data_IF_755788782647
#
_entry.id   IF_755788782647
#
_cell.length_a   1.000
_cell.length_b   1.000
_cell.length_c   1.000
_cell.angle_alpha   90.00
_cell.angle_beta   90.00
_cell.angle_gamma   90.00
#
_symmetry.space_group_name_H-M   'P 1'
#
loop_
_entity.id
_entity.type
_entity.pdbx_description
1 polymer ?
#
# COMPACT_ATOMS: atom_id res chain seq x y z
N UNK A 1 -9.48 19.58 -9.74
CA UNK A 1 -8.06 18.93 -9.44
C UNK A 1 -7.35 19.60 -7.75
N UNK A 2 -7.48 19.16 -7.13
CA UNK A 2 -6.70 19.34 -5.90
C UNK A 2 -4.97 20.06 -6.25
N UNK A 3 -4.83 20.80 -5.27
CA UNK A 3 -3.29 20.85 -5.54
C UNK A 3 -2.92 21.53 -3.93
N UNK A 4 -1.23 20.90 -3.72
CA UNK A 4 -0.89 21.03 -2.70
C UNK A 4 -0.27 22.82 -2.20
N UNK A 5 -0.95 23.15 -1.33
CA UNK A 5 -0.65 24.00 -0.59
C UNK A 5 0.85 24.36 -0.33
N UNK A 6 2.24 24.94 -0.56
CA UNK A 6 3.33 24.09 -0.15
C UNK A 6 3.52 25.70 1.16
N UNK A 7 2.77 26.63 1.09
CA UNK A 7 2.57 27.56 2.35
C UNK A 7 2.38 27.00 3.45
N UNK A 8 1.86 25.64 3.62
CA UNK A 8 0.63 25.28 4.78
C UNK A 8 2.03 23.82 4.96
N UNK A 9 2.95 23.61 4.29
CA UNK A 9 3.85 22.39 4.42
C UNK A 9 4.57 22.68 6.16
N UNK A 10 5.00 21.75 6.67
CA UNK A 10 5.16 21.30 7.64
C UNK A 10 6.89 21.68 7.86
N UNK A 11 7.27 23.10 8.36
CA UNK A 11 8.92 23.47 8.45
C UNK A 11 9.53 23.48 10.09
N UNK A 12 10.99 23.11 10.24
CA UNK A 12 11.50 23.30 11.26
C UNK A 12 10.88 24.94 12.52
N UNK A 13 10.40 24.91 11.69
CA UNK A 13 9.73 26.40 12.29
C UNK A 13 8.49 26.44 13.29
N UNK A 14 7.53 25.98 12.25
CA UNK A 14 6.39 25.19 12.60
C UNK A 14 6.09 24.41 13.27
N UNK A 15 6.82 23.28 13.15
CA UNK A 15 7.07 22.13 13.77
C UNK A 15 7.54 22.15 15.55
N UNK A 16 8.49 22.80 15.95
CA UNK A 16 8.94 23.38 17.16
C UNK A 16 7.87 24.59 17.55
N UNK A 17 7.08 25.37 16.93
CA UNK A 17 5.89 25.97 17.40
C UNK A 17 4.89 25.17 17.91
N UNK A 18 4.54 24.37 17.23
CA UNK A 18 3.63 23.39 17.28
C UNK A 18 3.65 22.12 18.45
N UNK A 19 4.77 21.89 18.45
CA UNK A 19 5.22 21.03 19.41
C UNK A 19 4.93 21.82 21.19
N UNK A 20 5.09 22.64 21.28
CA UNK A 20 5.23 23.81 22.19
C UNK A 20 3.64 23.87 22.79
N UNK A 21 2.44 24.28 21.18
CA UNK A 21 1.72 24.53 21.66
C UNK A 21 0.45 23.29 22.37
N UNK A 22 1.65 22.12 22.35
CA UNK A 22 1.18 21.09 23.02
C UNK A 22 -0.51 20.71 22.52
N UNK A 23 -1.19 20.99 21.56
CA UNK A 23 -2.48 20.90 21.00
C UNK A 23 -2.40 19.60 19.76
N UNK A 24 -2.55 18.32 20.16
CA UNK A 24 -2.62 17.41 18.70
C UNK A 24 -4.05 17.44 18.13
N UNK A 25 -4.97 17.92 18.37
CA UNK A 25 -6.10 18.13 17.75
C UNK A 25 -6.19 19.76 17.02
N UNK A 26 -4.83 20.20 16.65
CA UNK A 26 -4.75 21.27 15.70
C UNK A 26 -2.95 21.08 14.96
N UNK A 27 -2.27 20.92 15.83
CA UNK A 27 -0.91 20.39 14.95
C UNK A 27 -1.15 19.38 14.74
N UNK A 28 -1.70 18.12 15.15
CA UNK A 28 -1.27 16.16 15.17
C UNK A 28 0.35 16.12 15.51
N UNK A 29 0.62 16.96 16.21
CA UNK A 29 1.91 16.38 17.22
C UNK A 29 1.51 16.35 18.77
N UNK A 30 2.43 15.10 18.70
CA UNK A 30 2.38 14.52 20.42
C UNK A 30 2.85 14.96 21.27
N UNK A 31 4.32 15.36 20.86
CA UNK A 31 5.34 15.00 21.08
C UNK A 31 6.47 15.21 19.92
N UNK A 32 8.09 15.78 20.72
CA UNK A 32 9.29 16.09 19.98
C UNK A 32 9.49 14.11 19.25
N UNK A 33 10.01 14.48 18.08
CA UNK A 33 10.45 13.49 17.63
C UNK A 33 12.25 13.37 18.15
N UNK A 34 12.26 12.16 18.90
CA UNK A 34 13.43 11.44 19.88
C UNK A 34 14.73 11.67 18.66
N UNK A 35 14.44 11.72 16.96
CA UNK A 35 15.10 11.65 16.15
C UNK A 35 15.48 12.98 15.58
N UNK A 36 15.05 14.18 16.25
CA UNK A 36 15.42 15.23 15.58
C UNK A 36 16.76 15.85 16.66
N UNK A 37 17.37 14.69 17.47
CA UNK A 37 18.32 14.68 18.33
C UNK A 37 19.56 14.34 17.41
N UNK A 38 19.34 13.62 16.33
CA UNK A 38 20.70 12.75 15.73
C UNK A 38 21.34 14.48 15.08
N UNK A 39 22.43 14.07 14.41
CA UNK A 39 23.13 15.37 13.77
C UNK A 39 22.96 14.78 11.99
N UNK A 40 22.56 16.06 11.32
CA UNK A 40 22.01 16.19 10.12
C UNK A 40 20.40 15.20 9.66
N UNK A 41 19.79 15.18 10.73
CA UNK A 41 18.46 14.42 10.83
C UNK A 41 17.35 15.68 11.68
N UNK A 42 16.28 15.64 10.69
CA UNK A 42 14.98 16.46 11.05
C UNK A 42 13.73 15.67 10.71
N UNK A 43 12.62 15.75 11.25
CA UNK A 43 12.00 14.63 10.78
C UNK A 43 10.71 15.93 9.26
N UNK A 44 10.74 17.37 9.58
CA UNK A 44 10.81 17.93 8.63
C UNK A 44 11.91 17.87 7.07
N UNK A 45 12.53 17.54 7.60
CA UNK A 45 13.36 17.79 5.96
C UNK A 45 13.77 16.26 5.78
N UNK A 46 13.07 15.33 6.27
CA UNK A 46 13.69 13.72 6.13
C UNK A 46 12.03 13.22 6.30
N UNK A 47 11.51 13.23 5.24
CA UNK A 47 10.27 12.83 4.51
C UNK A 47 10.03 11.19 4.73
N UNK A 48 10.69 10.65 5.40
CA UNK A 48 10.44 8.87 5.16
C UNK A 48 9.06 8.16 5.41
N UNK A 49 9.12 8.28 4.45
CA UNK A 49 7.45 7.18 4.14
C UNK A 49 7.90 6.10 4.47
N UNK A 50 7.16 5.24 5.51
CA UNK A 50 6.89 3.79 6.12
C UNK A 50 6.23 3.62 4.99
N UNK A 51 6.67 2.69 4.15
CA UNK A 51 6.28 1.78 3.25
C UNK A 51 5.16 0.69 3.79
N UNK A 52 5.44 0.04 4.45
CA UNK A 52 4.99 -0.78 5.23
C UNK A 52 3.08 -0.14 5.78
N UNK A 53 3.43 0.82 6.77
CA UNK A 53 1.90 1.88 7.47
C UNK A 53 1.49 2.27 6.87
N UNK A 54 2.22 3.51 6.45
CA UNK A 54 1.65 4.26 5.24
C UNK A 54 0.78 3.49 4.01
N UNK A 55 1.48 2.91 3.40
CA UNK A 55 1.62 2.42 1.77
C UNK A 55 0.73 1.59 2.46
N UNK A 56 1.21 0.31 2.53
CA UNK A 56 0.56 -1.28 2.37
C UNK A 56 -0.82 -1.71 3.24
N UNK A 57 -0.44 -1.30 4.28
CA UNK A 57 -1.97 -1.02 5.86
C UNK A 57 -2.71 0.30 5.42
N UNK A 58 -2.09 1.64 4.91
CA UNK A 58 -2.86 2.61 4.90
C UNK A 58 -3.42 2.28 3.37
N UNK A 59 -3.01 3.20 2.12
CA UNK A 59 -3.49 3.48 0.96
C UNK A 59 -4.08 2.42 0.27
N UNK A 60 -2.97 1.21 0.12
CA UNK A 60 -3.06 0.15 -0.63
C UNK A 60 -4.38 -0.89 -0.04
N UNK A 61 -4.72 -1.16 1.10
CA UNK A 61 -5.76 -1.65 1.85
C UNK A 61 -7.53 -1.44 1.26
N UNK A 62 -7.35 0.10 0.50
CA UNK A 62 -8.53 0.78 0.68
C UNK A 62 -8.84 0.31 -0.81
N UNK A 63 -7.41 0.69 -2.23
CA UNK A 63 -7.64 0.14 -3.20
C UNK A 63 -7.92 -1.49 -3.53
N UNK A 64 -7.32 -2.04 -2.92
CA UNK A 64 -7.77 -3.59 -2.58
C UNK A 64 -9.23 -3.77 -2.48
N UNK A 65 -9.45 -3.19 -1.13
CA UNK A 65 -10.59 -3.49 -0.69
C UNK A 65 -12.16 -3.34 -2.15
N UNK A 66 -11.52 -1.93 -2.38
CA UNK A 66 -12.69 -1.98 -3.92
C UNK A 66 -12.10 -2.57 -4.96
N UNK A 67 -11.24 -3.01 -5.08
CA UNK A 67 -11.00 -3.70 -6.57
C UNK A 67 -12.23 -5.40 -6.17
N UNK A 68 -11.55 -6.35 -4.86
CA UNK A 68 -12.33 -7.33 -4.52
C UNK A 68 -13.76 -7.24 -4.92
N UNK A 69 -14.36 -5.59 -4.21
CA UNK A 69 -15.76 -5.62 -4.13
C UNK A 69 -16.60 -5.43 -5.17
N UNK A 70 -15.26 -4.80 -6.69
CA UNK A 70 -15.61 -4.67 -7.93
C UNK A 70 -16.03 -5.93 -8.33
N UNK A 71 -15.08 -6.83 -7.98
CA UNK A 71 -15.18 -8.18 -8.83
C UNK A 71 -16.22 -9.15 -8.70
N UNK A 72 -16.34 -8.89 -7.53
CA UNK A 72 -17.46 -10.18 -6.60
C UNK A 72 -18.62 -9.39 -6.94
N UNK A 73 -19.30 -8.12 -6.69
CA UNK A 73 -20.35 -7.77 -8.18
C UNK A 73 -20.77 -7.39 -9.01
N UNK A 74 -19.35 -7.63 -9.84
CA UNK A 74 -19.39 -7.71 -11.29
C UNK A 74 -19.95 -9.04 -11.91
N UNK A 75 -21.17 -9.46 -11.74
CA UNK A 75 -21.68 -11.01 -12.22
C UNK A 75 -20.66 -11.30 -14.02
N UNK A 76 -20.31 -10.29 -14.56
CA UNK A 76 -19.58 -10.72 -15.70
C UNK A 76 -18.54 -11.66 -15.69
N UNK A 77 -17.69 -11.43 -14.11
CA UNK A 77 -16.68 -12.01 -13.86
C UNK A 77 -16.58 -13.30 -13.29
N UNK A 78 -17.78 -14.00 -12.66
CA UNK A 78 -18.17 -15.55 -12.32
C UNK A 78 -17.36 -15.43 -11.29
N UNK A 79 -16.91 -14.19 -10.22
CA UNK A 79 -16.03 -14.25 -9.18
C UNK A 79 -17.08 -14.53 -8.01
N UNK A 80 -16.44 -15.23 -7.28
CA UNK A 80 -17.54 -15.22 -5.56
C UNK A 80 -16.72 -15.51 -4.53
N UNK A 81 -16.85 -14.66 -3.94
CA UNK A 81 -16.69 -14.55 -2.55
C UNK A 81 -15.95 -16.04 -2.17
N UNK A 82 -16.49 -16.97 -2.46
CA UNK A 82 -16.01 -18.36 -1.73
C UNK A 82 -14.98 -19.00 -2.67
N UNK A 83 -15.13 -18.79 -3.97
CA UNK A 83 -14.05 -18.81 -4.85
C UNK A 83 -12.49 -18.34 -4.14
N UNK A 84 -12.67 -17.06 -4.10
CA UNK A 84 -11.06 -16.35 -3.68
C UNK A 84 -11.08 -16.68 -2.36
N UNK A 85 -12.18 -17.24 -1.25
CA UNK A 85 -11.49 -17.62 -0.19
C UNK A 85 -11.08 -19.39 -0.23
N UNK A 86 -11.25 -19.70 -1.19
CA UNK A 86 -10.97 -21.18 -1.31
C UNK A 86 -9.44 -20.68 -2.26
N UNK A 87 -9.24 -20.07 -2.83
CA UNK A 87 -7.83 -19.37 -3.53
C UNK A 87 -7.04 -19.46 -2.98
N UNK A 88 -7.72 -18.23 -1.05
CA UNK A 88 -6.54 -18.14 -0.42
C UNK A 88 -6.11 -19.30 0.46
N UNK A 89 -7.51 -20.16 0.43
CA UNK A 89 -7.20 -21.40 1.26
C UNK A 89 -5.96 -22.48 0.33
N UNK A 90 -6.24 -22.56 -0.65
CA UNK A 90 -5.22 -23.14 -1.42
C UNK A 90 -3.72 -22.75 -1.85
N UNK A 91 -3.63 -21.62 -1.59
CA UNK A 91 -2.58 -21.09 -2.18
C UNK A 91 -1.20 -21.47 -1.55
N UNK A 92 -0.31 -21.67 -2.02
CA UNK A 92 1.33 -21.82 -0.91
C UNK A 92 1.93 -20.56 -0.75
N UNK A 93 1.69 -20.44 0.83
CA UNK A 93 2.42 -18.96 1.03
C UNK A 93 4.27 -19.52 0.97
N UNK A 94 4.54 -20.42 1.22
CA UNK A 94 5.65 -20.76 1.66
C UNK A 94 5.58 -20.12 3.52
N UNK A 95 6.79 -19.34 3.37
CA UNK A 95 6.92 -18.77 4.94
C UNK A 95 6.29 -17.11 4.99
N UNK A 96 5.15 -16.71 3.88
CA UNK A 96 4.70 -15.82 4.47
C UNK A 96 3.73 -15.59 4.92
N UNK A 97 2.89 -14.77 5.67
CA UNK A 97 1.36 -14.91 6.63
C UNK A 97 0.75 -15.09 5.55
N UNK A 98 0.25 -16.33 6.10
CA UNK A 98 -1.44 -16.37 5.00
C UNK A 98 -2.62 -15.42 5.90
N UNK A 99 -3.15 -15.03 4.60
CA UNK A 99 -4.08 -14.24 4.81
C UNK A 99 -5.35 -14.45 5.64
N UNK A 100 -6.53 -13.62 5.89
CA UNK A 100 -7.79 -13.73 6.89
C UNK A 100 -8.69 -14.31 5.59
N UNK A 101 -9.56 -14.90 5.83
CA UNK A 101 -10.37 -15.36 5.16
C UNK A 101 -11.55 -14.09 4.88
N UNK A 102 -11.47 -13.56 3.80
CA UNK A 102 -12.61 -12.43 3.51
C UNK A 102 -14.15 -12.67 3.97
N UNK A 103 -15.01 -12.08 4.45
CA UNK A 103 -16.22 -12.44 4.93
C UNK A 103 -17.27 -10.98 4.10
N UNK A 104 -18.54 -11.70 3.37
CA UNK A 104 -19.38 -10.52 3.40
C UNK A 104 -19.65 -9.20 4.08
N UNK A 105 -19.86 -10.14 5.05
CA UNK A 105 -20.11 -8.57 6.07
C UNK A 105 -19.25 -7.54 6.39
N UNK A 106 -17.86 -8.23 6.49
CA UNK A 106 -17.01 -6.99 6.84
C UNK A 106 -16.46 -6.42 5.09
N UNK A 107 -17.07 -6.60 4.20
CA UNK A 107 -16.56 -5.83 2.20
C UNK A 107 -18.31 -5.43 2.52
N UNK A 108 -18.71 -5.57 3.19
CA UNK A 108 -20.39 -4.40 2.98
C UNK A 108 -19.75 -3.58 4.21
N UNK A 109 -19.90 -3.73 5.49
CA UNK A 109 -19.71 -2.92 6.40
C UNK A 109 -18.61 -2.09 6.45
N UNK A 110 -17.40 -2.35 5.74
CA UNK A 110 -16.43 -1.22 5.81
C UNK A 110 -15.84 -0.94 4.38
N UNK A 111 -14.75 0.19 4.03
CA UNK A 111 -14.55 0.49 2.51
C UNK A 111 -12.77 0.49 2.79
N UNK A 112 -12.38 -0.51 3.69
CA UNK A 112 -11.14 -0.67 3.39
C UNK A 112 -11.03 -2.33 4.44
N UNK A 113 -9.68 -3.30 3.69
CA UNK A 113 -9.65 -4.45 4.29
C UNK A 113 -8.17 -4.14 5.65
N UNK A 114 -8.71 -3.90 6.67
CA UNK A 114 -7.79 -3.56 8.02
C UNK A 114 -7.01 -5.31 7.98
N UNK A 115 -5.86 -4.61 7.81
CA UNK A 115 -4.81 -6.34 7.84
C UNK A 115 -3.27 -5.68 8.00
N UNK A 116 -2.63 -6.37 8.08
CA UNK A 116 -1.05 -6.04 8.55
C UNK A 116 -0.49 -5.91 6.57
N UNK A 117 0.47 -4.87 6.73
CA UNK A 117 1.43 -5.12 5.91
C UNK A 117 2.15 -6.47 4.90
N UNK A 118 2.69 -7.52 5.87
CA UNK A 118 2.79 -8.79 5.23
C UNK A 118 1.41 -9.93 4.31
N UNK A 119 0.19 -9.26 5.40
CA UNK A 119 -0.89 -10.04 5.13
C UNK A 119 -1.86 -9.36 3.71
N UNK A 120 -1.35 -8.01 3.48
CA UNK A 120 -1.73 -7.68 2.28
C UNK A 120 -1.34 -7.82 1.23
N UNK A 121 0.23 -8.53 1.46
CA UNK A 121 1.01 -8.42 0.10
C UNK A 121 0.54 -9.87 -0.43
N UNK A 122 0.47 -11.19 0.83
CA UNK A 122 -0.17 -12.26 0.43
C UNK A 122 -1.91 -12.25 -0.40
N UNK A 123 -2.64 -11.36 0.31
CA UNK A 123 -3.80 -10.78 -0.25
C UNK A 123 -3.62 -10.57 -1.88
N UNK A 124 -3.26 -9.67 -1.64
CA UNK A 124 -2.87 -9.10 -3.45
C UNK A 124 -2.39 -10.33 -4.84
N UNK A 125 -1.41 -11.12 -4.01
CA UNK A 125 -0.44 -11.75 -4.80
C UNK A 125 -1.79 -13.34 -5.06
N UNK A 126 -3.00 -13.44 -3.89
CA UNK A 126 -3.47 -14.43 -4.04
C UNK A 126 -4.66 -13.60 -5.17
N UNK A 127 -4.82 -12.63 -5.18
CA UNK A 127 -5.95 -11.99 -5.81
C UNK A 127 -5.48 -11.52 -7.40
N UNK A 128 -4.60 -11.63 -7.51
CA UNK A 128 -3.79 -11.52 -8.90
C UNK A 128 -3.58 -12.72 -9.90
N UNK A 129 -3.24 -13.65 -8.98
CA UNK A 129 -3.46 -15.20 -9.51
C UNK A 129 -4.42 -15.76 -9.84
N UNK A 130 -5.81 -15.45 -9.05
CA UNK A 130 -7.06 -15.57 -9.28
C UNK A 130 -7.84 -14.40 -10.00
N UNK A 131 -6.90 -13.69 -10.59
CA UNK A 131 -8.28 -12.79 -11.84
C UNK A 131 -7.05 -13.28 -13.16
N UNK A 132 -5.83 -13.34 -12.71
CA UNK A 132 -4.96 -13.91 -14.12
C UNK A 132 -5.76 -15.49 -14.80
N UNK A 133 -6.27 -16.09 -13.66
CA UNK A 133 -6.48 -17.78 -14.15
C UNK A 133 -8.06 -17.70 -14.78
N UNK A 134 -8.84 -16.86 -14.04
CA UNK A 134 -9.72 -16.18 -14.85
C UNK A 134 -9.75 -15.31 -16.67
N UNK A 135 -8.96 -14.45 -16.54
CA UNK A 135 -8.89 -13.74 -17.48
C UNK A 135 -8.20 -15.20 -18.54
N UNK A 136 -7.69 -15.97 -18.55
CA UNK A 136 -7.24 -16.81 -19.38
C UNK A 136 -8.50 -17.59 -20.07
N UNK A 137 -9.82 -17.21 -19.51
CA UNK A 137 -11.05 -18.03 -19.91
C UNK A 137 -12.50 -16.65 -20.14
N UNK A 138 -11.60 -15.66 -20.52
CA UNK A 138 -12.79 -14.95 -20.86
C UNK A 138 -12.68 -14.38 -22.33
N UNK A 139 -13.51 -13.74 -22.98
CA UNK A 139 -12.75 -13.15 -24.56
C UNK A 139 -11.94 -12.40 -24.36
N UNK A 140 -11.36 -12.08 -25.58
CA UNK A 140 -10.17 -10.88 -25.87
C UNK A 140 -10.65 -9.40 -25.51
N UNK A 141 -11.80 -8.88 -25.71
CA UNK A 141 -11.81 -7.82 -25.56
C UNK A 141 -13.03 -7.70 -23.79
N UNK A 142 -12.49 -8.68 -23.00
CA UNK A 142 -12.89 -8.64 -21.57
C UNK A 142 -11.95 -8.31 -20.67
N UNK A 143 -10.71 -9.31 -21.57
CA UNK A 143 -9.29 -9.50 -20.16
C UNK A 143 -8.88 -8.10 -20.87
N UNK A 144 -8.57 -7.07 -21.44
CA UNK A 144 -8.01 -6.19 -21.34
C UNK A 144 -9.15 -5.29 -20.74
N UNK A 145 -9.94 -5.08 -20.46
CA UNK A 145 -10.70 -3.95 -19.18
C UNK A 145 -10.16 -4.62 -17.69
N UNK A 146 -10.38 -6.27 -17.51
CA UNK A 146 -9.99 -6.81 -15.72
C UNK A 146 -8.28 -6.30 -16.10
N UNK A 147 -7.57 -6.74 -17.16
CA UNK A 147 -5.88 -6.51 -16.89
C UNK A 147 -5.57 -4.47 -16.88
N UNK A 148 -6.43 -4.37 -17.24
CA UNK A 148 -6.53 -2.83 -17.35
C UNK A 148 -6.75 -2.25 -16.04
N UNK A 149 -7.71 -2.65 -15.11
CA UNK A 149 -8.17 -2.39 -13.19
C UNK A 149 -7.15 -2.91 -12.82
N UNK A 150 -6.80 -4.57 -13.22
CA UNK A 150 -5.44 -5.05 -12.45
C UNK A 150 -4.36 -3.84 -12.15
N UNK A 151 -3.96 -3.80 -13.76
CA UNK A 151 -2.72 -3.33 -13.95
C UNK A 151 -2.91 -1.96 -13.01
N UNK A 152 -3.79 -1.36 -12.76
CA UNK A 152 -3.92 0.37 -12.52
C UNK A 152 -3.98 0.06 -10.86
N UNK A 153 -4.11 -1.09 -10.31
CA UNK A 153 -4.23 -1.92 -8.83
C UNK A 153 -2.45 -2.08 -8.53
N UNK A 154 -2.27 -3.00 -9.85
CA UNK A 154 -0.54 -3.24 -9.81
C UNK A 154 0.66 -2.23 -10.05
N UNK A 155 0.17 -1.27 -11.27
CA UNK A 155 0.74 -0.05 -11.05
C UNK A 155 0.95 0.90 -10.41
N UNK A 156 0.49 1.18 -9.16
CA UNK A 156 0.43 1.91 -8.04
C UNK A 156 1.68 1.13 -7.26
N UNK A 157 2.07 -0.86 -7.23
CA UNK A 157 3.04 -1.15 -6.80
C UNK A 157 4.46 -1.31 -7.17
N UNK A 158 4.47 -1.03 -8.94
CA UNK A 158 5.70 -1.10 -9.15
C UNK A 158 6.89 -0.05 -8.78
N UNK A 159 5.63 1.11 -8.41
CA UNK A 159 6.77 2.26 -7.79
C UNK A 159 7.46 1.60 -6.34
N UNK A 160 7.24 0.32 -5.73
CA UNK A 160 8.00 -0.40 -4.50
C UNK A 160 8.96 -0.94 -5.22
N UNK A 161 8.76 -1.95 -6.60
CA UNK A 161 9.93 -2.59 -7.33
C UNK A 161 10.95 -1.30 -7.99
N UNK A 162 10.37 -0.34 -8.39
CA UNK A 162 11.51 1.02 -8.17
C UNK A 162 12.11 1.37 -6.87
N UNK A 163 11.63 1.88 -6.51
CA UNK A 163 11.92 2.01 -4.67
C UNK A 163 13.20 1.43 -4.12
N UNK A 164 12.93 -0.13 -4.37
CA UNK A 164 13.75 -0.98 -3.93
C UNK A 164 14.33 -1.00 -4.73
N UNK A 165 15.09 -1.05 -6.09
CA UNK A 165 15.74 -0.40 -6.71
C UNK A 165 16.72 0.60 -6.70
N UNK A 166 16.37 1.75 -5.84
CA UNK A 166 16.74 3.21 -5.92
C UNK A 166 17.75 2.61 -4.53
N UNK A 167 17.42 1.46 -3.31
CA UNK A 167 18.00 1.32 -2.79
C UNK A 167 19.25 0.67 -2.97
N UNK A 168 19.98 -0.02 -3.93
CA UNK A 168 21.02 -0.44 -4.88
C UNK A 168 21.99 0.57 -5.37
N UNK A 169 21.83 1.77 -5.33
CA UNK A 169 22.77 2.97 -5.65
C UNK A 169 23.77 2.85 -4.29
N UNK A 170 24.78 1.56 -4.02
CA UNK A 170 25.61 2.31 -3.69
C UNK A 170 26.89 3.29 -3.52
N UNK A 171 27.37 3.69 -2.67
CA UNK A 171 28.08 5.07 -2.74
C UNK A 171 29.12 4.14 -3.97
N UNK A 172 29.90 4.69 -5.01
CA UNK A 172 31.00 4.05 -5.83
C UNK A 172 32.16 3.49 -4.70
N UNK A 173 33.12 2.73 -5.15
CA UNK A 173 34.13 2.19 -4.04
C UNK A 173 35.04 3.17 -3.30
N UNK A 174 35.56 3.49 -2.00
CA UNK A 174 36.69 3.70 -1.44
C UNK A 174 37.49 2.64 -1.93
N UNK A 175 37.81 2.58 -2.76
CA UNK A 175 39.38 2.50 -2.97
C UNK A 175 39.81 2.85 -4.63
N UNK A 176 40.84 3.97 -4.40
CA UNK A 176 41.88 3.85 -5.49
C UNK A 176 43.68 4.02 -4.42
N UNK A 177 44.12 3.73 -4.69
CA UNK A 177 45.28 3.69 -3.86
C UNK A 177 46.06 4.97 -4.15
N UNK A 178 46.43 5.80 -3.03
CA UNK A 178 47.86 6.00 -2.73
C UNK A 178 48.08 6.93 -1.28
#
# INVERSE_FOLDING_TARGET
MVTEDNSKLRNVKNYEANVEKKSVSTSGIKEPCCFNSVKFYHVTENLFLDVMLDYLEGVCTYTLHTLVKTLINEKKYNITLHKLNLFIDDFNYGDSAKPPKLTASRLQQYNTLKMLASKFLSTQKTTEFTVCGISSSLSESENDQVVGTVLTCIGSQRFLSDITRVKQLKPKDVSSEF
#
